data_IF_787506715349
#
_entry.id   IF_787506715349
#
_cell.length_a   1.000
_cell.length_b   1.000
_cell.length_c   1.000
_cell.angle_alpha   90.00
_cell.angle_beta   90.00
_cell.angle_gamma   90.00
#
_symmetry.space_group_name_H-M   'P 1'
#
loop_
_entity.id
_entity.type
_entity.pdbx_description
1 polymer ?
#
# COMPACT_ATOMS: atom_id res chain seq x y z
N UNK A 1 10.88 -20.17 -5.64
CA UNK A 1 11.41 -21.31 -6.19
C UNK A 1 10.59 -21.40 -7.28
N UNK A 2 10.48 -22.28 -8.31
CA UNK A 2 9.84 -22.24 -9.63
C UNK A 2 9.11 -23.09 -9.23
N UNK A 3 9.02 -24.47 -7.79
CA UNK A 3 7.82 -24.67 -7.26
C UNK A 3 6.81 -23.86 -6.79
N UNK A 4 7.38 -22.53 -6.22
CA UNK A 4 6.48 -21.69 -5.38
C UNK A 4 5.95 -21.01 -5.90
N UNK A 5 6.65 -20.73 -7.67
CA UNK A 5 5.61 -19.63 -8.27
C UNK A 5 4.44 -20.92 -9.10
N UNK A 6 4.85 -21.58 -9.58
CA UNK A 6 3.07 -23.06 -10.18
C UNK A 6 2.59 -22.89 -8.81
N UNK A 7 2.99 -23.11 -7.10
CA UNK A 7 1.32 -23.04 -7.11
C UNK A 7 1.13 -21.70 -6.76
N UNK A 8 1.95 -20.80 -6.77
CA UNK A 8 1.57 -19.35 -6.52
C UNK A 8 0.13 -19.33 -7.51
N UNK A 9 0.99 -19.41 -9.44
CA UNK A 9 -0.02 -19.88 -10.67
C UNK A 9 -1.00 -20.50 -10.46
N UNK A 10 -1.21 -21.56 -9.81
CA UNK A 10 -2.46 -22.52 -9.74
C UNK A 10 -3.36 -22.68 -8.85
N UNK A 11 -2.95 -21.05 -7.80
CA UNK A 11 -4.36 -20.75 -6.62
C UNK A 11 -4.52 -19.98 -6.91
N UNK A 12 -4.26 -18.64 -8.10
CA UNK A 12 -4.42 -17.42 -8.51
C UNK A 12 -5.57 -17.83 -10.09
N UNK A 13 -6.72 -16.46 -9.92
CA UNK A 13 -7.44 -16.67 -11.07
C UNK A 13 -6.48 -16.62 -12.69
N UNK A 14 -7.09 -16.58 -13.73
CA UNK A 14 -6.22 -16.57 -14.66
C UNK A 14 -5.77 -15.22 -14.98
N UNK A 15 -7.05 -14.45 -14.88
CA UNK A 15 -6.56 -13.23 -14.97
C UNK A 15 -5.88 -12.41 -14.33
N UNK A 16 -4.71 -12.60 -13.18
CA UNK A 16 -4.21 -12.07 -12.33
C UNK A 16 -2.66 -12.78 -13.21
N UNK A 17 -1.77 -11.33 -13.73
CA UNK A 17 -0.55 -11.59 -14.25
C UNK A 17 0.40 -11.77 -13.30
N UNK A 18 1.41 -12.57 -13.49
CA UNK A 18 2.15 -13.08 -12.09
C UNK A 18 3.47 -13.29 -12.44
N UNK A 19 4.55 -11.88 -12.74
CA UNK A 19 5.56 -11.84 -12.99
C UNK A 19 6.69 -11.62 -12.08
N UNK A 20 7.93 -11.91 -12.43
CA UNK A 20 9.16 -12.39 -11.77
C UNK A 20 9.50 -11.20 -11.93
N UNK A 21 10.32 -10.05 -10.54
CA UNK A 21 10.79 -9.12 -11.07
C UNK A 21 12.35 -9.24 -10.28
N UNK A 22 13.62 -8.73 -10.61
CA UNK A 22 14.86 -9.33 -10.26
C UNK A 22 14.92 -7.35 -10.07
N UNK A 23 15.12 -7.70 -8.37
CA UNK A 23 15.26 -6.15 -7.79
C UNK A 23 16.52 -6.25 -6.78
N UNK A 24 17.19 -5.49 -6.67
CA UNK A 24 18.25 -5.64 -5.77
C UNK A 24 18.80 -4.71 -4.51
N UNK A 25 17.88 -3.37 -4.24
CA UNK A 25 17.41 -2.43 -3.26
C UNK A 25 16.80 -2.85 -2.30
N UNK A 26 15.71 -3.47 -2.30
CA UNK A 26 14.95 -4.02 -0.89
C UNK A 26 14.08 -5.30 -1.46
N UNK A 27 13.36 -5.51 -0.52
CA UNK A 27 11.87 -6.56 -0.49
C UNK A 27 10.57 -5.57 -1.22
N UNK A 28 9.96 -6.17 -2.67
CA UNK A 28 8.99 -5.16 -3.17
C UNK A 28 7.90 -4.84 -2.44
N UNK A 29 7.56 -5.51 -1.60
CA UNK A 29 6.55 -4.58 -0.73
C UNK A 29 6.83 -3.84 0.32
N UNK A 30 8.06 -3.81 0.81
CA UNK A 30 8.94 -2.24 1.31
C UNK A 30 8.71 -1.05 0.25
N UNK A 31 9.25 -1.65 -1.18
CA UNK A 31 9.36 -0.30 -2.05
C UNK A 31 8.24 -0.06 -2.71
N UNK A 32 6.85 -0.90 -2.87
CA UNK A 32 5.66 -0.19 -3.09
C UNK A 32 4.64 -0.75 -2.95
N UNK A 33 4.13 0.50 -2.60
CA UNK A 33 2.57 0.53 -2.35
C UNK A 33 1.60 0.76 -3.46
N UNK A 34 0.73 0.16 -3.40
CA UNK A 34 -0.07 0.21 -4.39
C UNK A 34 -1.80 -0.28 -4.32
N UNK A 35 -2.39 0.72 -5.08
CA UNK A 35 -3.67 -0.07 -5.00
C UNK A 35 -4.55 0.00 -7.12
N UNK A 36 -5.51 -0.19 -7.05
CA UNK A 36 -6.21 -1.04 -8.50
C UNK A 36 -5.53 0.26 -9.64
N UNK A 37 -5.30 1.61 -9.39
CA UNK A 37 -5.07 2.81 -10.41
C UNK A 37 -3.54 3.28 -10.41
N UNK A 38 -3.08 3.45 -9.10
CA UNK A 38 -2.18 3.90 -8.91
C UNK A 38 -0.73 3.11 -8.09
N UNK A 39 0.66 3.29 -7.96
CA UNK A 39 1.58 2.66 -7.33
C UNK A 39 2.31 3.71 -7.07
N UNK A 40 2.89 4.10 -5.90
CA UNK A 40 3.98 4.45 -5.10
C UNK A 40 5.18 3.94 -4.83
N UNK A 41 6.11 3.84 -5.07
CA UNK A 41 7.43 2.94 -5.74
C UNK A 41 8.66 3.99 -4.89
N UNK A 42 9.58 3.10 -4.57
CA UNK A 42 11.03 4.00 -4.46
C UNK A 42 11.40 5.41 -5.37
N UNK A 43 11.88 6.28 -5.20
CA UNK A 43 12.86 7.01 -6.09
C UNK A 43 13.71 6.53 -6.41
N UNK A 44 14.40 5.64 -6.23
CA UNK A 44 15.88 5.61 -7.23
C UNK A 44 15.88 4.21 -7.73
N UNK A 45 14.31 3.23 -7.70
CA UNK A 45 13.73 2.27 -8.50
C UNK A 45 14.13 2.16 -9.96
N UNK A 46 14.97 1.01 -10.51
CA UNK A 46 15.34 0.87 -11.49
C UNK A 46 13.96 1.20 -12.91
N UNK A 47 14.35 1.99 -13.97
CA UNK A 47 13.24 2.09 -15.28
C UNK A 47 12.39 1.02 -15.55
N UNK A 48 13.21 -0.31 -15.38
CA UNK A 48 13.28 -1.37 -16.20
C UNK A 48 12.18 -2.41 -15.17
N UNK A 49 12.46 -1.92 -13.87
CA UNK A 49 11.21 -2.59 -13.00
C UNK A 49 10.07 -1.57 -13.03
N UNK A 50 10.03 -0.35 -13.44
CA UNK A 50 9.13 0.45 -12.93
C UNK A 50 8.08 0.49 -14.12
N UNK A 51 8.78 -0.11 -15.51
CA UNK A 51 8.04 -0.27 -16.37
C UNK A 51 7.24 -1.54 -16.89
N UNK A 52 8.09 -2.79 -16.01
CA UNK A 52 7.54 -4.53 -15.45
C UNK A 52 6.67 -3.72 -14.82
N UNK A 53 6.22 -3.13 -14.03
CA UNK A 53 5.36 -2.79 -12.68
C UNK A 53 4.27 -2.36 -13.14
N UNK A 54 4.21 -1.10 -14.22
CA UNK A 54 3.46 -0.21 -14.74
C UNK A 54 2.30 -1.68 -15.92
N UNK A 55 3.17 -2.42 -16.39
CA UNK A 55 2.65 -3.30 -17.53
C UNK A 55 1.84 -4.58 -16.58
N UNK A 56 2.71 -5.17 -15.56
CA UNK A 56 1.78 -6.51 -15.03
C UNK A 56 0.77 -5.63 -14.12
N UNK A 57 0.31 -4.69 -13.75
CA UNK A 57 -0.73 -4.40 -12.77
C UNK A 57 -1.28 -2.93 -13.54
N UNK A 58 -1.09 -2.45 -14.58
CA UNK A 58 -2.04 -2.01 -14.92
C UNK A 58 -2.06 -0.69 -14.20
N UNK A 59 -1.01 0.30 -13.70
CA UNK A 59 -1.72 1.46 -12.93
C UNK A 59 -0.25 2.42 -12.97
N UNK A 60 -0.97 3.63 -12.80
CA UNK A 60 0.37 4.56 -13.19
C UNK A 60 1.39 4.77 -12.31
N UNK A 61 2.40 4.59 -12.28
CA UNK A 61 3.54 4.64 -11.07
C UNK A 61 4.35 5.95 -11.04
N UNK A 62 4.37 6.62 -9.57
CA UNK A 62 4.65 7.17 -9.11
C UNK A 62 5.82 6.72 -8.51
N UNK A 63 6.72 8.03 -8.37
CA UNK A 63 8.17 7.72 -7.31
C UNK A 63 8.03 8.72 -6.44
N UNK A 64 7.69 8.63 -5.17
CA UNK A 64 7.66 9.09 -3.92
C UNK A 64 7.88 8.92 -2.71
N UNK A 65 8.17 9.99 -1.75
CA UNK A 65 8.56 9.76 -0.69
C UNK A 65 7.67 9.67 0.63
N UNK A 66 7.54 9.41 1.62
CA UNK A 66 6.21 9.40 2.73
C UNK A 66 7.66 9.84 4.17
N UNK A 67 7.01 11.12 4.85
CA UNK A 67 7.70 11.34 6.02
C UNK A 67 9.18 11.51 5.64
N UNK A 68 9.94 12.14 4.93
CA UNK A 68 11.25 11.52 4.39
C UNK A 68 11.89 10.20 4.31
N UNK A 69 11.39 9.39 4.07
CA UNK A 69 11.55 7.80 3.96
C UNK A 69 10.72 7.45 2.64
N UNK A 70 11.97 6.54 2.01
CA UNK A 70 12.09 6.22 0.78
C UNK A 70 11.13 4.54 0.38
N UNK A 71 10.96 4.09 1.54
CA UNK A 71 10.17 3.01 1.70
C UNK A 71 8.55 3.38 2.16
N UNK A 72 8.51 3.30 0.66
CA UNK A 72 6.97 3.56 0.37
C UNK A 72 5.62 2.28 1.10
N UNK A 73 6.22 1.09 0.64
CA UNK A 73 5.27 -0.01 1.12
C UNK A 73 5.60 -0.15 2.80
N UNK A 74 6.42 0.18 3.27
CA UNK A 74 6.13 0.01 4.51
C UNK A 74 5.39 1.10 5.46
N UNK A 75 5.89 2.39 5.12
CA UNK A 75 4.95 3.48 5.88
C UNK A 75 3.95 3.92 4.90
N UNK A 76 3.41 3.42 4.34
CA UNK A 76 1.91 3.56 3.86
C UNK A 76 1.04 2.65 3.57
N UNK A 77 -0.39 2.01 3.62
CA UNK A 77 -0.98 1.18 3.14
C UNK A 77 -1.98 2.20 2.44
N UNK A 78 -2.29 1.91 1.56
CA UNK A 78 -3.98 2.62 0.58
C UNK A 78 -4.17 1.72 -0.30
N UNK A 79 -5.82 1.95 0.34
CA UNK A 79 -6.96 0.92 -0.93
C UNK A 79 -7.03 2.12 -2.01
N UNK A 80 -8.10 1.67 -2.86
CA UNK A 80 -9.04 2.45 -3.44
C UNK A 80 -10.23 3.13 -3.12
N UNK A 81 -10.71 3.18 -1.47
CA UNK A 81 -11.40 3.99 -0.83
C UNK A 81 -10.86 5.24 -0.12
N UNK A 82 -9.26 4.82 0.25
CA UNK A 82 -8.36 5.56 1.17
C UNK A 82 -7.54 4.92 1.52
N UNK A 83 -6.35 5.78 2.63
CA UNK A 83 -4.89 5.59 2.70
C UNK A 83 -4.63 5.87 4.11
N UNK A 84 -3.54 5.39 4.92
CA UNK A 84 -2.89 5.88 6.08
C UNK A 84 -1.66 6.17 5.64
N UNK A 85 -1.07 6.85 5.99
CA UNK A 85 0.45 7.47 6.13
C UNK A 85 0.99 7.35 7.39
N UNK A 86 2.46 6.89 7.62
CA UNK A 86 3.04 7.93 9.01
C UNK A 86 2.95 9.03 9.40
N UNK A 87 3.02 9.07 10.77
CA UNK A 87 2.14 9.74 11.41
C UNK A 87 2.88 10.91 11.72
N UNK A 88 4.22 11.41 11.24
CA UNK A 88 4.68 12.54 11.15
C UNK A 88 4.99 13.35 9.55
N UNK A 89 3.90 12.49 8.91
CA UNK A 89 3.64 13.46 7.40
C UNK A 89 3.17 14.69 7.86
N UNK A 90 3.71 15.75 7.16
CA UNK A 90 3.15 16.58 7.22
C UNK A 90 1.70 17.02 6.51
N UNK A 91 0.65 18.11 6.44
CA UNK A 91 -0.54 18.07 6.13
C UNK A 91 -0.52 18.50 5.01
N UNK A 92 1.16 19.48 4.38
CA UNK A 92 1.26 19.78 2.83
C UNK A 92 1.38 18.24 2.04
N UNK A 93 2.06 17.63 2.54
CA UNK A 93 2.52 16.21 1.81
C UNK A 93 1.45 15.38 1.95
N UNK A 94 0.25 15.34 2.70
CA UNK A 94 -0.71 14.60 3.01
C UNK A 94 -1.63 14.85 1.93
N UNK A 95 -1.65 16.51 1.92
CA UNK A 95 -2.55 17.23 0.74
C UNK A 95 -2.25 16.20 -0.54
N UNK A 96 -0.96 16.67 -0.88
CA UNK A 96 0.09 16.46 -2.36
C UNK A 96 -0.60 15.29 -2.79
N UNK A 97 -0.14 14.32 -1.94
CA UNK A 97 -0.02 12.40 -1.95
C UNK A 97 -1.66 12.36 -2.38
N UNK A 98 -2.53 13.22 -1.39
CA UNK A 98 -3.94 12.38 -1.38
C UNK A 98 -4.60 13.19 -2.96
N UNK A 99 -4.00 14.37 -3.19
CA UNK A 99 -4.47 14.44 -5.00
C UNK A 99 -3.98 13.97 -6.02
N UNK A 100 -2.46 13.26 -5.49
CA UNK A 100 -2.09 12.04 -6.59
C UNK A 100 -2.64 11.05 -6.96
N UNK A 101 -2.85 10.32 -5.55
CA UNK A 101 -3.62 9.15 -5.73
C UNK A 101 -4.71 9.05 -5.34
N UNK A 102 -5.60 10.32 -5.62
CA UNK A 102 -7.40 10.44 -5.72
C UNK A 102 -7.87 10.00 -4.69
N UNK A 103 -7.32 9.94 -3.57
CA UNK A 103 -7.96 9.27 -2.54
C UNK A 103 -7.61 9.75 -0.85
N UNK A 104 -8.46 10.13 0.47
CA UNK A 104 -8.10 10.69 1.25
C UNK A 104 -7.23 9.83 2.19
N UNK A 105 -5.85 10.87 2.38
CA UNK A 105 -5.23 10.06 3.28
C UNK A 105 -5.21 10.59 4.60
N UNK A 106 -4.85 9.71 5.54
CA UNK A 106 -4.68 10.13 6.92
C UNK A 106 -3.41 9.76 7.44
N UNK A 107 -2.89 10.57 8.63
CA UNK A 107 -1.52 10.19 9.07
C UNK A 107 -2.07 9.74 10.61
N UNK A 108 -1.40 8.67 10.86
CA UNK A 108 -2.02 7.20 11.42
C UNK A 108 -0.89 6.51 12.10
N UNK A 109 -1.16 5.75 13.47
CA UNK A 109 -0.23 4.58 14.03
C UNK A 109 -1.17 2.93 13.73
N UNK A 110 -0.63 2.14 13.95
CA UNK A 110 -1.19 0.50 14.31
C UNK A 110 -0.46 0.02 15.34
N UNK A 111 -0.58 -0.86 15.59
CA UNK A 111 0.15 -1.47 16.73
C UNK A 111 0.01 -0.86 18.07
N UNK A 112 -0.60 0.15 18.64
CA UNK A 112 -0.11 0.87 19.75
C UNK A 112 0.85 1.74 19.53
N UNK A 113 1.00 2.67 18.28
CA UNK A 113 1.60 3.85 18.19
C UNK A 113 2.78 3.44 17.32
N UNK A 114 3.13 2.51 16.36
CA UNK A 114 3.99 2.17 15.68
C UNK A 114 3.05 2.94 14.25
N UNK A 115 4.80 3.47 13.89
CA UNK A 115 4.77 4.58 12.59
C UNK A 115 5.13 3.38 11.12
N UNK A 116 5.12 1.80 11.64
CA UNK A 116 5.67 0.91 10.07
C UNK A 116 4.12 0.43 9.86
N UNK A 117 3.37 1.38 8.84
CA UNK A 117 1.90 1.29 8.80
C UNK A 117 1.78 -0.02 7.76
N UNK A 118 2.94 -0.17 7.24
CA UNK A 118 2.46 -1.51 6.04
C UNK A 118 3.09 -2.72 6.55
N UNK A 119 3.31 -2.72 7.73
CA UNK A 119 3.89 -4.00 8.60
C UNK A 119 2.73 -4.50 9.35
N UNK A 120 2.14 -3.40 9.79
CA UNK A 120 0.77 -4.01 10.69
C UNK A 120 -0.54 -3.88 10.05
N UNK A 121 -1.03 -3.48 8.69
CA UNK A 121 -2.15 -3.10 8.61
C UNK A 121 -1.94 -3.73 6.77
N UNK A 122 -2.87 -5.28 6.72
CA UNK A 122 -3.29 -5.39 5.34
C UNK A 122 -4.68 -4.56 4.89
N UNK A 123 -5.12 -4.16 4.02
CA UNK A 123 -6.45 -3.67 4.10
C UNK A 123 -6.95 -3.66 2.28
N UNK A 124 -7.74 -4.21 2.34
CA UNK A 124 -8.42 -3.64 0.73
C UNK A 124 -10.04 -3.04 0.82
N UNK A 125 -11.11 -3.15 -0.22
CA UNK A 125 -11.99 -2.05 -0.34
C UNK A 125 -13.10 -2.60 0.71
N UNK A 126 -13.15 -3.66 1.07
CA UNK A 126 -13.84 -4.39 2.09
C UNK A 126 -13.84 -4.91 3.61
N UNK A 127 -12.09 -4.80 3.61
CA UNK A 127 -11.88 -5.71 4.83
C UNK A 127 -10.61 -4.83 4.88
N UNK A 128 -10.45 -4.70 6.84
CA UNK A 128 -8.81 -4.53 7.19
C UNK A 128 -8.30 -5.58 8.26
N UNK A 129 -7.22 -6.02 7.91
CA UNK A 129 -6.42 -6.91 8.59
C UNK A 129 -5.44 -6.31 9.78
N UNK A 130 -5.58 -6.32 10.73
CA UNK A 130 -4.44 -5.37 11.79
C UNK A 130 -3.36 -6.19 12.73
N UNK A 131 -2.54 -5.55 13.25
CA UNK A 131 -2.00 -6.48 14.24
C UNK A 131 -2.79 -6.46 15.79
N UNK A 132 -2.69 -7.59 16.39
CA UNK A 132 -3.52 -7.55 17.40
C UNK A 132 -3.43 -6.37 18.59
N UNK A 133 -2.64 -5.65 18.53
CA UNK A 133 -2.46 -4.67 19.61
C UNK A 133 -2.60 -3.15 19.01
N UNK A 134 -3.14 -3.56 17.75
CA UNK A 134 -3.77 -1.68 17.66
C UNK A 134 -5.13 -1.84 18.25
N UNK A 135 -5.31 -0.76 18.77
CA UNK A 135 -5.78 0.12 20.19
C UNK A 135 -7.40 0.40 19.08
N UNK A 136 -8.16 0.13 20.25
CA UNK A 136 -9.80 0.71 19.36
C UNK A 136 -9.72 2.09 18.96
N UNK A 137 -9.20 3.20 19.41
CA UNK A 137 -9.03 4.38 18.57
C UNK A 137 -8.36 4.33 17.21
N UNK A 138 -7.23 3.64 17.32
CA UNK A 138 -6.59 3.51 15.82
C UNK A 138 -7.33 2.51 14.76
N UNK A 139 -8.08 1.56 15.39
CA UNK A 139 -9.15 0.60 14.84
C UNK A 139 -10.58 1.72 14.23
N UNK A 140 -10.80 2.73 14.71
CA UNK A 140 -11.73 3.53 14.39
C UNK A 140 -11.46 4.32 13.29
N UNK A 141 -9.86 4.67 13.23
CA UNK A 141 -9.46 5.52 12.43
C UNK A 141 -9.46 4.88 11.29
N UNK A 142 -8.92 3.45 11.12
CA UNK A 142 -8.72 2.51 10.02
C UNK A 142 -10.19 2.51 9.47
N UNK A 143 -11.41 1.99 10.28
CA UNK A 143 -12.74 2.18 9.75
C UNK A 143 -12.67 3.10 8.88
N UNK A 144 -12.69 4.20 9.60
CA UNK A 144 -13.41 5.41 8.89
C UNK A 144 -12.32 5.79 7.51
N UNK A 145 -11.51 5.64 7.46
CA UNK A 145 -10.34 6.36 6.25
C UNK A 145 -10.71 5.39 4.82
N UNK A 146 -10.63 4.19 5.09
CA UNK A 146 -11.18 2.69 4.26
C UNK A 146 -12.78 3.08 4.04
N UNK A 147 -13.27 3.62 4.77
CA UNK A 147 -14.94 3.40 4.36
C UNK A 147 -15.76 1.58 4.67
N UNK A 148 -15.00 1.46 5.79
CA UNK A 148 -15.20 -0.42 5.75
C UNK A 148 -16.70 -0.47 5.74
N UNK A 149 -17.29 0.58 6.71
CA UNK A 149 -18.79 0.64 7.19
C UNK A 149 -20.02 0.83 5.95
N UNK A 150 -19.37 1.26 4.94
CA UNK A 150 -20.50 1.35 4.14
C UNK A 150 -20.32 0.43 3.32
N UNK A 151 -19.33 -0.43 3.11
CA UNK A 151 -19.88 -2.15 2.10
C UNK A 151 -20.41 -2.78 2.62
N UNK A 152 -20.92 -2.72 4.02
CA UNK A 152 -21.98 -3.97 4.49
C UNK A 152 -23.45 -3.32 4.47
N UNK A 153 -23.56 -2.18 4.00
CA UNK A 153 -25.44 -1.39 4.18
C UNK A 153 -25.76 -1.97 2.77
N UNK A 154 -26.65 -3.08 2.66
CA UNK A 154 -27.75 -3.58 1.33
C UNK A 154 -28.09 -2.53 0.77
#
# INVERSE_FOLDING_TARGET
>A
TDQELQHIRNSLPDSVKIQRVEERLSALGNVIACNDYVALVHPDLDKETEEVLADTLNVEVFRHTIAGSVLTGSYCAFSNQGGIVHPKTTVADQDELSSLLQVPLVAGTVNRGSDVIGAGLVVNDWSAFCGFDTTATEISVIENVFRLNEANQP
#
